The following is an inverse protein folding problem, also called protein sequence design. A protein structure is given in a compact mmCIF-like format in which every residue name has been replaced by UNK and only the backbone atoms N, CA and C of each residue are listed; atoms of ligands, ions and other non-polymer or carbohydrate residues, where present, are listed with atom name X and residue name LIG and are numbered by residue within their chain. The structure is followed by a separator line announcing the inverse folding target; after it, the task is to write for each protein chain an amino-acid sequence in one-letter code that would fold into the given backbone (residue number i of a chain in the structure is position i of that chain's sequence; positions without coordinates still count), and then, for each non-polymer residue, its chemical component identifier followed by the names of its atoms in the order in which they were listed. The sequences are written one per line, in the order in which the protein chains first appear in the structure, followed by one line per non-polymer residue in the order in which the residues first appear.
data_IF_127452779002
#
_entry.id   IF_127452779002
#
_cell.length_a   1.000
_cell.length_b   1.000
_cell.length_c   1.000
_cell.angle_alpha   90.00
_cell.angle_beta   90.00
_cell.angle_gamma   90.00
#
_symmetry.space_group_name_H-M   'P 1'
#
loop_
_entity.id
_entity.type
_entity.pdbx_description
1 polymer ?
#
# COMPACT_ATOMS: atom_id res chain seq x y z
N UNK A 1 -108.29 6.29 1.83
CA UNK A 1 -107.88 7.55 3.05
C UNK A 1 -106.92 7.96 3.50
N UNK A 2 -107.25 8.96 3.93
CA UNK A 2 -105.75 10.53 4.51
C UNK A 2 -105.71 9.79 5.68
N UNK A 3 -104.57 10.53 5.89
CA UNK A 3 -103.83 11.41 7.22
C UNK A 3 -102.34 11.05 7.45
N UNK A 4 -101.72 11.68 8.01
CA UNK A 4 -101.73 13.23 8.01
C UNK A 4 -100.00 13.34 8.76
N UNK A 5 -99.30 14.42 8.40
CA UNK A 5 -97.99 14.82 9.40
C UNK A 5 -98.06 15.14 10.51
N UNK A 6 -96.36 15.05 10.57
CA UNK A 6 -95.65 15.85 11.79
C UNK A 6 -95.47 15.03 12.90
N UNK A 7 -94.60 15.46 13.90
CA UNK A 7 -93.30 16.39 13.82
C UNK A 7 -92.73 16.02 15.37
N UNK A 8 -91.35 16.43 14.75
CA UNK A 8 -90.23 16.50 15.82
C UNK A 8 -90.02 16.10 17.62
N UNK A 9 -89.11 15.57 17.86
CA UNK A 9 -88.19 15.92 19.28
C UNK A 9 -88.03 14.51 19.76
N UNK A 10 -86.28 13.97 19.60
CA UNK A 10 -85.01 14.66 20.80
C UNK A 10 -85.43 14.11 21.53
N UNK A 11 -84.46 12.99 22.22
CA UNK A 11 -82.55 13.27 22.20
C UNK A 11 -82.25 12.21 23.31
N UNK A 12 -80.77 11.85 22.93
CA UNK A 12 -80.10 10.99 24.22
C UNK A 12 -80.41 9.49 24.09
N UNK A 13 -79.53 8.62 24.00
CA UNK A 13 -77.66 8.36 23.53
C UNK A 13 -77.68 7.19 23.09
N UNK A 14 -77.04 6.59 21.95
CA UNK A 14 -75.71 6.00 22.44
C UNK A 14 -74.72 5.85 21.26
N UNK A 15 -73.33 7.28 21.15
CA UNK A 15 -72.90 6.40 20.09
C UNK A 15 -71.64 5.14 20.40
N UNK A 16 -72.67 4.59 19.49
CA UNK A 16 -71.63 3.46 18.86
C UNK A 16 -70.83 3.32 17.33
N UNK A 17 -69.53 4.30 17.50
CA UNK A 17 -68.65 4.56 16.92
C UNK A 17 -68.39 3.32 16.30
N UNK A 18 -68.91 2.51 14.82
CA UNK A 18 -68.60 1.69 14.11
C UNK A 18 -66.63 2.22 13.83
N UNK A 19 -65.69 1.46 14.41
CA UNK A 19 -63.97 2.09 13.62
C UNK A 19 -64.03 1.79 12.19
N UNK A 20 -63.40 2.91 11.51
CA UNK A 20 -63.41 2.80 10.18
C UNK A 20 -62.49 1.58 9.51
N UNK A 21 -62.99 0.32 8.97
CA UNK A 21 -62.30 -0.65 8.26
C UNK A 21 -61.03 0.12 7.56
N UNK A 22 -60.04 0.53 8.26
CA UNK A 22 -58.45 0.79 7.46
C UNK A 22 -58.18 -0.64 6.69
N UNK A 23 -58.36 -0.57 5.07
CA UNK A 23 -57.87 -1.41 4.37
C UNK A 23 -56.35 -2.15 4.76
N UNK A 24 -56.74 -3.46 4.72
CA UNK A 24 -55.71 -4.52 4.86
C UNK A 24 -54.31 -4.45 3.77
N UNK A 25 -55.14 -3.74 2.79
CA UNK A 25 -54.10 -3.47 1.81
C UNK A 25 -53.10 -2.34 2.26
N UNK A 26 -53.58 -0.81 2.64
CA UNK A 26 -52.53 0.04 2.42
C UNK A 26 -51.61 -0.61 4.04
N UNK A 27 -51.89 -0.77 4.73
CA UNK A 27 -51.07 -1.54 5.67
C UNK A 27 -50.11 -2.73 4.93
N UNK A 28 -50.36 -3.34 4.51
CA UNK A 28 -49.65 -4.03 3.73
C UNK A 28 -48.01 -3.87 3.12
N UNK A 29 -48.93 -2.66 2.22
CA UNK A 29 -47.96 -1.57 1.04
C UNK A 29 -47.26 -1.08 2.03
N UNK A 30 -47.21 -0.42 2.83
CA UNK A 30 -46.39 0.19 4.39
C UNK A 30 -45.54 -0.27 4.65
N UNK A 31 -45.74 -2.05 4.71
CA UNK A 31 -44.93 -2.27 5.17
C UNK A 31 -43.95 -3.04 4.08
N UNK A 32 -44.38 -3.18 3.00
CA UNK A 32 -43.61 -3.63 2.15
C UNK A 32 -42.42 -2.62 1.65
N UNK A 33 -42.85 -1.40 1.69
CA UNK A 33 -42.28 -0.33 1.51
C UNK A 33 -40.95 -0.03 2.79
N UNK A 34 -41.38 0.20 4.21
CA UNK A 34 -40.86 0.41 5.16
C UNK A 34 -39.93 -1.06 5.46
N UNK A 35 -39.89 -2.43 5.09
CA UNK A 35 -39.25 -3.33 4.74
C UNK A 35 -38.00 -3.00 3.88
N UNK A 36 -38.44 -2.78 2.55
CA UNK A 36 -37.48 -1.94 1.33
C UNK A 36 -36.82 -0.89 1.82
N UNK A 37 -37.00 -0.01 2.68
CA UNK A 37 -36.27 0.99 2.73
C UNK A 37 -35.22 0.38 4.36
N UNK A 38 -35.74 -0.29 5.15
CA UNK A 38 -34.99 -0.81 6.14
C UNK A 38 -33.65 -1.77 5.29
N UNK A 39 -34.14 -2.74 4.42
CA UNK A 39 -33.17 -3.60 3.56
C UNK A 39 -32.19 -2.65 2.88
N UNK A 40 -32.12 -1.32 2.27
CA UNK A 40 -31.43 -0.43 1.42
C UNK A 40 -31.12 0.09 2.62
N UNK A 41 -31.31 0.19 3.48
CA UNK A 41 -30.60 1.43 4.86
C UNK A 41 -29.69 0.34 5.57
N UNK A 42 -29.85 -0.96 6.04
CA UNK A 42 -29.25 -2.15 6.52
C UNK A 42 -27.84 -2.18 5.51
N UNK A 43 -28.38 -2.48 4.24
CA UNK A 43 -27.45 -2.97 3.41
C UNK A 43 -26.46 -1.47 3.44
N UNK A 44 -26.67 -0.57 3.25
CA UNK A 44 -25.57 0.86 3.07
C UNK A 44 -25.34 0.72 4.19
N UNK A 45 -25.53 0.86 5.14
CA UNK A 45 -24.78 0.59 6.61
C UNK A 45 -23.77 -0.30 6.89
N UNK A 46 -23.80 -1.25 6.07
CA UNK A 46 -23.52 -2.97 6.15
C UNK A 46 -22.57 -2.38 4.56
N UNK A 47 -22.60 -2.19 3.98
CA UNK A 47 -21.63 -1.44 2.57
C UNK A 47 -20.42 -0.47 3.16
N UNK A 48 -21.26 0.51 4.11
CA UNK A 48 -20.43 1.46 4.63
C UNK A 48 -19.40 1.21 5.75
N UNK A 49 -20.27 0.22 6.63
CA UNK A 49 -19.61 -0.13 7.63
C UNK A 49 -18.00 -1.42 7.01
N UNK A 50 -18.36 -2.26 6.37
CA UNK A 50 -17.07 -3.30 5.65
C UNK A 50 -16.35 -1.89 4.67
N UNK A 51 -16.59 -0.88 3.80
CA UNK A 51 -15.38 0.29 3.60
C UNK A 51 -15.02 0.82 5.01
N UNK A 52 -15.80 0.90 6.09
CA UNK A 52 -14.76 1.89 7.46
C UNK A 52 -14.07 0.47 7.93
N UNK A 53 -14.63 -0.81 7.98
CA UNK A 53 -13.79 -1.67 8.46
C UNK A 53 -12.34 -2.59 7.62
N UNK A 54 -12.62 -2.14 6.55
CA UNK A 54 -11.16 -2.27 5.51
C UNK A 54 -10.02 -0.58 5.85
N UNK A 55 -11.18 0.48 6.29
CA UNK A 55 -10.17 1.14 6.59
C UNK A 55 -9.62 1.73 7.77
N UNK A 56 -10.20 1.07 9.38
CA UNK A 56 -9.54 0.74 10.40
C UNK A 56 -8.52 -0.71 10.15
N UNK A 57 -8.90 -1.50 9.31
CA UNK A 57 -7.45 -2.70 9.30
C UNK A 57 -6.45 -1.81 8.55
N UNK A 58 -6.60 -0.80 7.80
CA UNK A 58 -5.35 0.21 7.37
C UNK A 58 -4.80 1.30 8.13
N UNK A 59 -5.65 1.30 9.35
CA UNK A 59 -5.35 2.25 10.21
C UNK A 59 -4.74 2.01 11.46
N UNK A 60 -5.52 0.61 11.69
CA UNK A 60 -4.75 -0.50 13.05
C UNK A 60 -3.77 -0.92 12.64
N UNK A 61 -3.41 -1.22 11.35
CA UNK A 61 -2.33 -1.46 11.20
C UNK A 61 -1.02 -0.13 11.13
N UNK A 62 -1.08 1.11 11.37
CA UNK A 62 -0.14 1.93 12.31
C UNK A 62 0.21 0.89 13.50
N UNK A 63 1.26 0.17 13.37
CA UNK A 63 2.40 -0.07 14.27
C UNK A 63 1.92 -1.26 15.12
N UNK A 64 2.44 -2.09 14.97
CA UNK A 64 2.80 -3.41 15.29
C UNK A 64 4.31 -2.73 16.88
N UNK A 65 3.37 -1.35 17.48
CA UNK A 65 4.23 -0.60 18.34
C UNK A 65 5.43 -1.85 19.29
N UNK A 66 5.86 -2.59 19.20
CA UNK A 66 6.87 -3.18 20.31
C UNK A 66 8.39 -1.86 20.19
N UNK A 67 7.98 -0.47 20.07
CA UNK A 67 8.68 0.68 20.40
C UNK A 67 10.00 0.70 21.75
N UNK A 68 9.21 -0.26 22.80
CA UNK A 68 9.73 0.23 23.88
C UNK A 68 11.25 -0.51 24.52
N UNK A 69 12.04 -1.21 23.69
CA UNK A 69 13.38 -1.43 24.17
C UNK A 69 14.05 -1.65 23.13
N UNK A 70 14.97 -0.55 22.88
CA UNK A 70 15.31 0.07 21.37
C UNK A 70 16.76 -0.62 20.67
N UNK A 71 17.58 -0.99 21.83
CA UNK A 71 19.17 -1.80 21.65
C UNK A 71 19.40 -3.24 22.56
N UNK A 72 18.85 -2.73 24.03
CA UNK A 72 19.23 -4.06 24.86
C UNK A 72 18.23 -5.02 24.64
N UNK A 73 16.95 -5.21 23.96
CA UNK A 73 16.53 -6.04 23.50
C UNK A 73 17.32 -6.84 22.15
N UNK A 74 17.81 -6.07 21.47
CA UNK A 74 18.47 -6.64 20.04
C UNK A 74 19.42 -7.70 20.47
N UNK A 75 19.76 -7.64 22.00
CA UNK A 75 20.84 -8.42 22.50
C UNK A 75 20.48 -9.57 22.97
N UNK A 76 19.05 -9.92 22.79
CA UNK A 76 18.44 -11.31 22.27
C UNK A 76 19.44 -11.62 21.20
N UNK A 77 20.13 -12.76 21.66
CA UNK A 77 20.78 -13.25 20.50
C UNK A 77 20.11 -14.46 19.44
N UNK A 78 19.24 -14.07 19.04
CA UNK A 78 18.34 -14.60 17.79
C UNK A 78 17.77 -14.36 16.70
N UNK A 79 18.06 -13.31 16.66
CA UNK A 79 17.91 -12.60 15.37
C UNK A 79 19.64 -12.06 14.95
N UNK A 80 20.58 -12.32 15.09
CA UNK A 80 21.83 -12.15 14.71
C UNK A 80 22.53 -13.56 14.19
N UNK A 81 22.67 -13.04 12.90
CA UNK A 81 23.62 -13.76 11.75
C UNK A 81 24.65 -13.81 11.64
N UNK A 82 25.26 -15.04 11.64
CA UNK A 82 26.69 -15.20 11.32
C UNK A 82 27.23 -15.50 9.89
N UNK A 83 26.49 -15.31 8.70
CA UNK A 83 26.81 -15.90 7.67
C UNK A 83 28.11 -16.29 6.89
N UNK A 84 28.64 -17.98 6.35
CA UNK A 84 29.55 -17.85 5.98
C UNK A 84 29.70 -18.32 4.59
N UNK A 85 29.75 -17.21 3.99
CA UNK A 85 29.86 -17.19 2.34
C UNK A 85 31.02 -18.11 1.75
N UNK A 86 30.43 -18.61 0.83
CA UNK A 86 30.73 -19.62 0.09
C UNK A 86 32.29 -19.32 -0.59
N UNK A 87 32.02 -18.53 -1.30
CA UNK A 87 32.82 -17.24 -2.16
C UNK A 87 33.92 -16.92 -1.77
N UNK A 88 34.10 -16.46 -0.65
CA UNK A 88 34.96 -15.51 0.10
C UNK A 88 35.10 -16.07 1.63
N UNK A 89 35.86 -15.62 2.47
CA UNK A 89 36.51 -15.07 3.99
C UNK A 89 35.72 -13.68 4.62
N UNK A 90 35.30 -13.47 5.08
CA UNK A 90 34.70 -12.72 6.30
C UNK A 90 35.90 -11.63 6.78
N UNK A 91 36.97 -12.69 6.81
CA UNK A 91 38.23 -12.12 7.50
C UNK A 91 37.49 -11.37 8.45
N UNK A 92 37.78 -10.25 9.01
CA UNK A 92 37.89 -8.88 10.18
C UNK A 92 36.77 -9.07 10.59
N UNK A 93 35.13 -9.39 9.59
CA UNK A 93 34.20 -9.23 9.44
C UNK A 93 33.41 -10.60 9.95
N UNK A 94 34.11 -11.69 10.65
CA UNK A 94 33.55 -12.89 10.98
C UNK A 94 32.71 -12.76 11.95
N UNK A 95 33.02 -12.31 12.80
CA UNK A 95 32.64 -12.48 14.22
C UNK A 95 31.49 -10.87 14.27
N UNK A 96 30.89 -10.04 13.12
CA UNK A 96 30.24 -9.22 12.94
C UNK A 96 28.96 -10.25 12.87
N UNK A 97 27.90 -9.82 13.44
CA UNK A 97 26.61 -10.29 13.11
C UNK A 97 26.28 -9.08 12.00
N UNK A 98 24.96 -10.30 10.43
CA UNK A 98 24.28 -9.35 9.58
C UNK A 98 22.67 -9.79 10.35
N UNK A 99 22.24 -8.87 9.96
CA UNK A 99 20.42 -8.71 10.06
C UNK A 99 20.34 -8.77 8.16
N UNK A 100 19.68 -9.24 8.44
CA UNK A 100 18.63 -9.20 7.15
C UNK A 100 17.56 -8.76 6.70
N UNK A 101 16.63 -8.21 5.78
CA UNK A 101 15.72 -7.53 5.59
C UNK A 101 15.57 -7.95 3.92
N UNK A 102 14.31 -7.62 4.01
CA UNK A 102 13.34 -7.26 2.42
C UNK A 102 12.54 -5.97 2.42
N UNK A 103 12.52 -5.28 1.19
CA UNK A 103 12.06 -4.19 1.09
C UNK A 103 10.80 -4.82 -0.05
N UNK A 104 9.71 -4.89 1.02
CA UNK A 104 8.28 -5.37 -0.24
C UNK A 104 7.69 -4.29 -0.46
N UNK A 105 7.34 -3.82 -2.01
CA UNK A 105 7.07 -2.59 -2.19
C UNK A 105 6.00 -2.84 -3.83
N UNK A 106 5.26 -1.95 -4.43
CA UNK A 106 4.47 -2.08 -5.59
C UNK A 106 5.67 -1.05 -6.32
N UNK A 107 5.33 -1.46 -7.80
CA UNK A 107 6.00 -0.42 -8.82
C UNK A 107 5.55 1.25 -8.50
N UNK A 108 6.36 2.05 -8.60
CA UNK A 108 6.32 3.74 -8.56
C UNK A 108 6.13 4.43 -7.41
N UNK A 109 6.36 3.36 -6.02
CA UNK A 109 6.24 3.79 -4.36
C UNK A 109 7.01 4.40 -3.96
N UNK A 110 8.42 4.58 -5.17
CA UNK A 110 9.35 5.56 -3.92
C UNK A 110 10.68 4.17 -3.69
N UNK A 111 10.55 3.12 -3.77
CA UNK A 111 11.31 2.08 -3.94
C UNK A 111 12.63 2.45 -4.03
N UNK A 112 12.58 2.63 -5.38
CA UNK A 112 14.12 2.90 -6.28
C UNK A 112 14.92 3.84 -5.01
N UNK A 113 14.27 5.01 -5.40
CA UNK A 113 14.75 6.23 -3.95
C UNK A 113 15.07 5.75 -2.45
N UNK A 114 14.21 5.41 -2.07
CA UNK A 114 14.36 4.78 -0.59
C UNK A 114 15.62 3.75 -0.66
N UNK A 115 15.46 2.93 -1.81
CA UNK A 115 16.85 1.93 -1.59
C UNK A 115 17.84 2.38 -1.69
N UNK A 116 18.35 3.63 -2.51
CA UNK A 116 19.48 4.26 -2.54
C UNK A 116 19.81 5.20 -1.33
N UNK A 117 18.87 5.57 -0.41
CA UNK A 117 19.04 6.27 0.55
C UNK A 117 19.58 5.23 1.50
N UNK A 118 19.40 3.63 1.61
CA UNK A 118 19.59 2.93 2.65
C UNK A 118 21.40 2.48 2.18
N UNK A 119 21.58 2.19 0.72
CA UNK A 119 22.72 1.85 0.19
C UNK A 119 23.15 3.22 0.33
N UNK A 120 23.30 4.36 1.05
CA UNK A 120 24.73 5.28 1.37
C UNK A 120 24.80 5.10 2.59
N UNK A 121 23.86 4.49 3.61
CA UNK A 121 24.52 4.00 4.60
C UNK A 121 25.74 2.62 4.42
N UNK A 122 27.06 3.13 5.19
CA UNK A 122 28.05 2.27 4.78
C UNK A 122 27.93 1.12 4.91
N UNK A 123 27.21 0.49 6.43
CA UNK A 123 27.24 -0.80 6.94
C UNK A 123 25.81 -1.60 6.03
N UNK A 124 25.03 -1.21 4.56
CA UNK A 124 23.82 -1.52 4.88
C UNK A 124 24.90 -1.62 3.19
N UNK A 125 24.19 -2.93 2.39
CA UNK A 125 24.10 -3.56 1.27
C UNK A 125 22.64 -4.15 1.16
N UNK A 126 21.96 -3.41 -0.08
CA UNK A 126 20.72 -3.73 -0.87
C UNK A 126 21.00 -4.17 -2.20
N UNK A 127 20.77 -5.35 -2.52
CA UNK A 127 21.02 -5.64 -4.05
C UNK A 127 20.20 -5.65 -4.99
N UNK A 128 19.10 -4.84 -4.49
CA UNK A 128 18.55 -4.32 -5.84
C UNK A 128 17.17 -4.76 -5.98
N UNK A 129 16.33 -4.77 -7.48
CA UNK A 129 15.21 -5.87 -7.65
C UNK A 129 15.97 -7.03 -8.16
N UNK A 130 16.16 -7.51 -7.44
CA UNK A 130 16.71 -9.03 -8.29
C UNK A 130 15.74 -9.59 -8.75
N UNK A 131 14.73 -10.10 -8.30
CA UNK A 131 13.46 -10.87 -8.33
C UNK A 131 12.93 -10.45 -9.81
N UNK A 132 13.20 -9.40 -10.65
CA UNK A 132 12.67 -8.84 -11.64
C UNK A 132 13.16 -9.89 -12.77
N UNK A 133 14.02 -10.32 -12.67
CA UNK A 133 14.20 -11.45 -13.29
C UNK A 133 13.73 -12.92 -13.66
N UNK A 134 12.64 -13.13 -14.30
CA UNK A 134 12.22 -13.93 -14.74
C UNK A 134 12.50 -15.76 -13.88
N UNK A 135 13.43 -16.03 -14.52
CA UNK A 135 14.61 -17.35 -14.18
C UNK A 135 14.65 -17.66 -12.53
N UNK A 136 14.41 -16.31 -11.59
CA UNK A 136 14.81 -16.33 -10.13
C UNK A 136 13.47 -17.08 -9.35
N UNK A 137 12.46 -16.69 -10.29
CA UNK A 137 10.79 -16.31 -9.92
C UNK A 137 9.91 -17.39 -10.70
N UNK A 138 10.50 -18.34 -11.21
CA UNK A 138 10.07 -19.37 -12.11
C UNK A 138 9.30 -20.38 -11.57
N UNK A 139 9.68 -20.87 -10.19
CA UNK A 139 8.91 -21.62 -8.67
C UNK A 139 9.63 -21.38 -7.66
N UNK A 140 8.95 -21.87 -6.65
CA UNK A 140 9.71 -21.75 -5.49
C UNK A 140 11.10 -22.20 -4.93
N UNK A 141 11.77 -23.37 -5.66
CA UNK A 141 12.82 -23.79 -5.15
C UNK A 141 13.77 -22.38 -5.97
N UNK A 142 13.68 -21.86 -7.35
CA UNK A 142 14.29 -21.12 -7.73
C UNK A 142 14.51 -19.47 -7.11
N UNK A 143 12.96 -19.43 -5.78
CA UNK A 143 13.28 -18.32 -5.43
C UNK A 143 14.05 -18.44 -3.95
N UNK A 144 13.81 -19.81 -3.34
CA UNK A 144 14.47 -19.70 -1.75
C UNK A 144 15.85 -20.24 -2.47
N UNK A 145 16.73 -20.46 -3.36
CA UNK A 145 18.30 -20.64 -3.60
C UNK A 145 18.69 -19.38 -4.16
N UNK A 146 17.64 -18.38 -4.71
CA UNK A 146 18.07 -17.05 -4.38
C UNK A 146 18.14 -16.42 -3.85
N UNK A 147 17.56 -16.43 -2.42
CA UNK A 147 17.66 -15.83 -1.51
C UNK A 147 18.28 -16.22 -0.24
N UNK A 148 18.65 -17.88 -0.47
CA UNK A 148 20.15 -18.68 -0.13
C UNK A 148 20.91 -17.68 -0.56
N UNK A 149 21.92 -17.94 -1.71
CA UNK A 149 22.31 -16.81 -2.33
C UNK A 149 22.84 -15.41 -1.61
N UNK A 150 21.74 -14.76 -1.35
CA UNK A 150 21.59 -13.32 -1.14
C UNK A 150 21.91 -13.18 0.61
N UNK A 151 21.33 -13.79 1.16
CA UNK A 151 21.14 -14.29 3.02
C UNK A 151 22.32 -14.81 3.27
N UNK A 152 22.98 -15.90 2.56
CA UNK A 152 24.56 -16.31 2.64
C UNK A 152 25.85 -15.16 2.28
N UNK A 153 25.36 -14.00 1.59
CA UNK A 153 26.43 -12.81 1.40
C UNK A 153 27.17 -13.79 -0.01
N UNK A 154 26.68 -14.63 -1.09
CA UNK A 154 27.39 -14.98 -1.75
C UNK A 154 26.88 -14.32 -3.34
N UNK A 155 26.01 -13.02 -3.00
CA UNK A 155 25.57 -12.53 -4.01
C UNK A 155 26.54 -11.24 -4.29
N UNK A 156 26.71 -10.71 -5.24
CA UNK A 156 27.83 -9.95 -5.49
C UNK A 156 27.29 -8.93 -7.10
N UNK A 157 26.74 -7.64 -6.55
CA UNK A 157 27.13 -6.64 -7.56
C UNK A 157 27.31 -5.16 -7.19
N UNK A 158 27.11 -4.38 -7.84
CA UNK A 158 27.29 -2.76 -7.50
C UNK A 158 27.02 -2.25 -5.89
N UNK A 159 26.22 -3.31 -5.56
CA UNK A 159 25.51 -2.93 -4.11
C UNK A 159 26.80 -3.59 -2.68
N UNK A 160 27.66 -4.33 -3.16
CA UNK A 160 28.16 -4.85 -2.20
C UNK A 160 29.33 -3.95 -1.90
N UNK A 161 29.96 -4.04 -0.38
CA UNK A 161 30.53 -3.11 0.07
C UNK A 161 31.40 -3.73 0.22
N UNK A 162 32.90 -2.95 0.71
CA UNK A 162 34.77 -3.56 1.06
C UNK A 162 34.24 -3.80 2.28
N UNK A 163 33.46 -2.69 3.37
CA UNK A 163 33.43 -2.89 4.39
C UNK A 163 33.03 -3.91 5.24
N UNK A 164 32.67 -4.06 6.65
CA UNK A 164 31.56 -5.26 6.83
C UNK A 164 29.96 -4.81 6.78
N UNK A 165 29.19 -5.00 6.37
CA UNK A 165 27.81 -4.66 6.45
C UNK A 165 27.36 -5.94 7.75
N UNK A 166 26.37 -4.27 8.24
CA UNK A 166 25.46 -4.99 9.55
C UNK A 166 24.07 -5.38 8.92
N UNK A 167 23.40 -4.66 7.55
CA UNK A 167 22.36 -5.21 7.26
C UNK A 167 22.41 -5.37 5.73
N UNK A 168 21.84 -6.65 5.63
CA UNK A 168 21.87 -7.00 3.91
C UNK A 168 20.53 -7.36 3.53
N UNK A 169 20.05 -6.91 2.36
CA UNK A 169 18.30 -7.14 2.27
C UNK A 169 18.45 -6.93 0.13
N UNK A 170 17.32 -6.93 0.23
CA UNK A 170 16.76 -6.96 -1.44
C UNK A 170 15.70 -5.95 -1.66
N UNK A 171 15.36 -5.31 -3.05
CA UNK A 171 14.02 -5.07 -2.82
C UNK A 171 13.13 -5.88 -4.01
N UNK A 172 12.11 -6.43 -3.54
CA UNK A 172 11.09 -6.80 -4.20
C UNK A 172 9.76 -6.00 -4.22
N UNK A 173 9.50 -5.88 -5.55
CA UNK A 173 8.06 -5.99 -5.87
C UNK A 173 6.71 -6.78 -6.01
N UNK A 174 5.71 -6.31 -5.24
CA UNK A 174 4.59 -7.53 -4.96
C UNK A 174 3.87 -8.14 -6.07
N UNK A 175 4.64 -8.06 -7.27
CA UNK A 175 3.95 -8.34 -8.44
C UNK A 175 4.94 -9.45 -8.98
N UNK A 176 6.32 -9.70 -8.24
CA UNK A 176 7.04 -10.76 -8.85
C UNK A 176 7.20 -11.88 -8.11
N UNK A 177 6.48 -12.70 -7.90
CA UNK A 177 6.14 -14.03 -7.48
C UNK A 177 6.28 -13.95 -5.64
N UNK A 178 6.11 -12.97 -5.36
CA UNK A 178 6.23 -12.61 -4.00
C UNK A 178 4.64 -12.93 -3.51
N UNK A 179 3.60 -12.51 -4.04
CA UNK A 179 2.08 -12.77 -3.82
C UNK A 179 1.63 -14.27 -4.31
N UNK A 180 2.20 -14.72 -5.60
CA UNK A 180 1.83 -16.37 -5.30
C UNK A 180 2.80 -17.19 -4.83
N UNK A 181 3.73 -16.90 -4.45
CA UNK A 181 4.16 -17.94 -3.04
C UNK A 181 4.74 -17.49 -1.78
N UNK A 182 3.64 -16.66 -1.47
CA UNK A 182 3.54 -15.69 -0.39
C UNK A 182 3.97 -16.75 1.15
N UNK A 183 3.64 -18.05 1.36
CA UNK A 183 3.28 -18.88 2.70
C UNK A 183 4.87 -19.41 2.46
N UNK A 184 5.25 -20.05 1.69
CA UNK A 184 6.72 -20.77 1.57
C UNK A 184 7.73 -19.53 1.96
N UNK A 185 7.71 -18.38 1.20
CA UNK A 185 8.27 -17.07 1.38
C UNK A 185 8.34 -16.61 3.05
N UNK A 186 7.05 -16.56 3.08
CA UNK A 186 6.80 -16.03 4.31
C UNK A 186 7.15 -17.05 6.01
N UNK A 187 7.64 -18.49 6.10
CA UNK A 187 8.31 -19.33 6.55
C UNK A 187 9.73 -19.16 6.36
N UNK A 188 10.38 -18.87 4.88
CA UNK A 188 11.75 -19.17 4.74
C UNK A 188 12.17 -17.53 5.44
N UNK A 189 11.18 -16.27 5.39
CA UNK A 189 11.55 -15.47 6.32
C UNK A 189 11.64 -15.45 7.65
N UNK A 190 10.89 -16.06 8.17
CA UNK A 190 10.62 -16.51 9.54
C UNK A 190 11.60 -17.23 10.39
N UNK A 191 12.09 -18.34 9.23
CA UNK A 191 13.30 -19.41 9.66
C UNK A 191 14.17 -18.48 9.49
N UNK A 192 14.32 -17.52 8.75
CA UNK A 192 15.75 -17.20 8.14
C UNK A 192 16.03 -15.72 8.97
N UNK A 193 14.87 -15.60 9.73
CA UNK A 193 14.73 -14.23 10.60
C UNK A 193 15.08 -12.45 9.56
N UNK A 194 14.50 -12.71 8.49
CA UNK A 194 14.41 -11.48 7.49
C UNK A 194 13.51 -10.91 7.67
N UNK A 195 13.50 -9.49 8.63
CA UNK A 195 12.62 -8.72 8.41
C UNK A 195 12.30 -8.04 7.20
N UNK A 196 11.09 -7.39 7.31
CA UNK A 196 10.15 -7.02 5.99
C UNK A 196 9.94 -5.28 6.22
N UNK A 197 10.55 -4.53 5.27
CA UNK A 197 9.86 -2.89 5.52
C UNK A 197 9.02 -2.76 3.94
N UNK A 198 7.78 -2.82 4.51
CA UNK A 198 6.66 -2.53 3.49
C UNK A 198 7.00 -0.94 3.26
N UNK A 199 7.23 -0.73 1.90
CA UNK A 199 7.10 0.84 1.54
C UNK A 199 6.22 0.71 0.23
N UNK A 200 4.81 1.62 0.54
CA UNK A 200 3.85 1.80 0.45
C UNK A 200 3.51 3.31 -0.14
N UNK A 201 2.72 4.00 -1.21
CA UNK A 201 2.47 5.76 -1.59
C UNK A 201 0.96 5.32 -0.98
N UNK A 202 0.60 6.76 -0.40
CA UNK A 202 -1.07 6.37 0.03
C UNK A 202 -1.80 6.66 -1.01
N UNK A 203 -0.58 7.90 -2.25
CA UNK A 203 -1.16 9.07 -3.26
C UNK A 203 -1.45 7.76 -4.45
N UNK A 204 -2.52 6.78 -4.47
CA UNK A 204 -2.69 5.72 -5.69
C UNK A 204 -2.66 6.44 -7.08
N UNK A 205 -3.68 7.52 -7.01
CA UNK A 205 -3.65 8.46 -8.71
C UNK A 205 -2.27 8.74 -8.60
N UNK A 206 -1.44 9.37 -7.74
CA UNK A 206 -0.11 9.99 -8.68
C UNK A 206 0.63 8.39 -8.89
N UNK A 207 0.85 7.67 -8.04
CA UNK A 207 1.13 6.30 -8.12
C UNK A 207 1.11 5.73 -9.93
N UNK A 208 -0.63 5.76 -9.99
CA UNK A 208 -0.94 5.68 -11.47
C UNK A 208 -0.47 6.42 -12.41
N UNK A 209 -0.33 7.68 -12.62
CA UNK A 209 0.17 8.52 -13.24
C UNK A 209 1.63 8.27 -13.79
N UNK A 210 2.49 8.23 -12.36
CA UNK A 210 4.41 7.92 -12.49
C UNK A 210 3.81 6.32 -13.04
N UNK A 211 3.27 5.54 -13.42
CA UNK A 211 3.20 4.33 -14.00
C UNK A 211 3.05 4.22 -15.22
N UNK A 212 2.12 5.20 -15.49
CA UNK A 212 1.27 5.18 -16.95
C UNK A 212 3.02 5.95 -18.18
N UNK A 213 3.25 7.33 -17.16
CA UNK A 213 4.51 7.82 -17.58
C UNK A 213 5.42 6.98 -17.75
N UNK A 214 6.00 6.39 -17.07
CA UNK A 214 6.94 5.46 -16.99
C UNK A 214 6.82 4.50 -18.27
N UNK A 215 5.42 3.95 -18.25
CA UNK A 215 4.82 3.14 -19.30
C UNK A 215 5.60 3.64 -20.60
N UNK A 216 4.99 4.47 -20.74
CA UNK A 216 5.38 5.54 -21.77
C UNK A 216 6.57 5.88 -22.51
N UNK A 217 7.33 6.42 -21.74
CA UNK A 217 8.71 6.22 -21.78
C UNK A 217 9.71 4.86 -22.12
N UNK A 218 8.91 3.52 -22.19
CA UNK A 218 9.77 2.78 -22.20
C UNK A 218 10.03 2.64 -23.87
N UNK A 219 9.23 3.32 -24.20
CA UNK A 219 8.82 2.90 -26.24
C UNK A 219 9.12 4.46 -26.23
N UNK A 220 8.67 5.77 -26.06
CA UNK A 220 9.29 6.91 -26.49
C UNK A 220 10.66 7.28 -26.36
N UNK A 221 11.16 6.64 -25.19
CA UNK A 221 12.59 6.92 -24.79
C UNK A 221 13.12 8.53 -24.93
N UNK A 222 12.73 9.07 -24.23
CA UNK A 222 12.37 10.62 -23.87
C UNK A 222 13.50 11.30 -23.54
N UNK A 223 14.78 10.60 -22.85
CA UNK A 223 16.27 11.09 -22.53
C UNK A 223 17.48 10.69 -23.61
N UNK A 224 17.51 10.89 -25.00
CA UNK A 224 18.88 11.13 -25.81
C UNK A 224 18.35 9.38 -26.28
N UNK A 225 16.95 8.75 -26.71
CA UNK A 225 16.73 7.78 -26.94
C UNK A 225 16.62 6.13 -25.98
N UNK A 226 16.54 6.96 -24.72
CA UNK A 226 16.93 6.12 -23.62
C UNK A 226 15.80 5.60 -22.65
N UNK A 227 15.22 4.66 -22.09
CA UNK A 227 14.51 4.75 -21.27
C UNK A 227 14.86 5.14 -19.94
N UNK A 228 14.56 5.78 -18.62
CA UNK A 228 14.96 6.32 -17.88
C UNK A 228 13.66 6.12 -16.55
N UNK A 229 13.90 4.73 -16.14
CA UNK A 229 13.07 4.84 -14.25
C UNK A 229 12.98 5.92 -13.25
N UNK A 230 14.41 6.06 -13.49
CA UNK A 230 15.00 7.45 -12.53
C UNK A 230 15.67 8.26 -13.25
N UNK A 231 15.61 9.47 -12.47
CA UNK A 231 17.12 10.57 -13.13
C UNK A 231 17.27 11.63 -12.35
N UNK A 232 18.46 12.03 -12.02
CA UNK A 232 19.32 12.61 -11.45
C UNK A 232 19.87 14.05 -11.41
N UNK A 233 18.84 14.81 -12.47
CA UNK A 233 19.10 15.93 -12.65
C UNK A 233 17.45 16.34 -13.06
N UNK A 234 17.18 18.19 -12.30
CA UNK A 234 16.03 18.07 -12.98
C UNK A 234 15.55 18.67 -13.94
N UNK A 235 16.46 18.94 -14.74
CA UNK A 235 16.12 18.63 -16.20
C UNK A 235 15.61 17.85 -16.99
N UNK A 236 16.50 16.30 -16.84
CA UNK A 236 15.51 15.40 -17.13
C UNK A 236 14.87 15.01 -16.76
N UNK A 237 13.88 15.34 -15.27
CA UNK A 237 12.88 15.15 -14.46
C UNK A 237 11.66 15.64 -15.34
N UNK A 238 12.32 17.48 -15.58
CA UNK A 238 10.88 17.88 -16.52
C UNK A 238 10.67 17.45 -17.52
N UNK A 239 11.70 17.08 -18.86
CA UNK A 239 11.59 16.47 -19.63
C UNK A 239 10.30 15.20 -19.55
N UNK A 240 10.57 14.57 -18.65
CA UNK A 240 9.77 13.40 -18.48
C UNK A 240 8.26 13.46 -17.45
N UNK A 241 8.61 14.62 -17.19
CA UNK A 241 7.05 15.06 -16.68
C UNK A 241 6.10 15.91 -17.48
N UNK A 242 6.64 16.07 -18.86
CA UNK A 242 5.68 16.62 -19.71
C UNK A 242 4.48 15.49 -20.31
N UNK A 243 4.74 14.76 -20.41
CA UNK A 243 3.57 13.35 -20.99
C UNK A 243 2.71 13.58 -19.80
N UNK A 244 1.50 13.45 -20.14
CA UNK A 244 0.47 13.69 -19.40
C UNK A 244 -0.75 12.43 -19.90
N UNK A 245 -0.92 11.20 -19.07
CA UNK A 245 -1.47 10.03 -19.47
C UNK A 245 -2.78 10.87 -19.66
N UNK A 246 -3.46 10.01 -20.42
CA UNK A 246 -5.24 9.68 -20.45
C UNK A 246 -5.18 9.03 -19.02
N UNK A 247 -6.18 9.03 -18.66
CA UNK A 247 -6.80 8.11 -17.26
C UNK A 247 -8.16 7.54 -17.97
N UNK A 248 -8.40 6.26 -17.90
CA UNK A 248 -9.65 5.46 -18.09
C UNK A 248 -11.07 5.99 -16.89
N UNK A 249 -11.54 6.58 -17.18
CA UNK A 249 -12.40 7.15 -15.77
C UNK A 249 -13.32 6.01 -15.11
N UNK A 250 -13.73 5.20 -16.32
CA UNK A 250 -14.42 3.93 -15.97
C UNK A 250 -14.06 3.36 -15.03
N UNK A 251 -13.20 2.94 -15.31
CA UNK A 251 -12.17 1.63 -14.47
C UNK A 251 -11.43 2.24 -13.38
N UNK A 252 -11.62 3.49 -13.07
CA UNK A 252 -10.54 4.49 -12.06
C UNK A 252 -10.90 3.31 -10.75
N UNK A 253 -12.45 3.72 -10.27
CA UNK A 253 -12.66 3.42 -8.81
C UNK A 253 -12.17 2.00 -8.76
N UNK A 254 -12.21 0.76 -9.54
CA UNK A 254 -11.80 -0.52 -9.64
C UNK A 254 -10.27 -0.66 -9.90
N UNK A 255 -10.00 -0.07 -10.45
CA UNK A 255 -8.12 0.09 -10.59
C UNK A 255 -7.53 0.61 -9.28
N UNK A 256 -7.75 1.73 -8.41
CA UNK A 256 -7.54 2.36 -7.35
C UNK A 256 -7.44 0.92 -5.91
N UNK A 257 -8.99 0.74 -6.30
CA UNK A 257 -9.38 0.02 -5.06
C UNK A 257 -8.47 -1.72 -5.34
N UNK A 258 -8.45 -2.33 -6.44
CA UNK A 258 -7.12 -3.47 -6.84
C UNK A 258 -5.90 -2.80 -5.97
N UNK A 259 -5.40 -1.65 -6.35
CA UNK A 259 -4.33 -1.32 -5.93
C UNK A 259 -4.32 -1.05 -4.54
N UNK A 260 -5.17 -1.23 -3.73
CA UNK A 260 -5.25 -0.98 -2.10
C UNK A 260 -5.32 -2.62 -2.07
N UNK A 261 -5.89 -3.53 -1.83
CA UNK A 261 -6.11 -4.40 -1.90
C UNK A 261 -4.86 -5.41 -2.07
N UNK A 262 -4.27 -5.50 -3.27
CA UNK A 262 -3.01 -5.68 -3.48
C UNK A 262 -2.21 -5.40 -2.07
N UNK A 263 -2.14 -4.24 -1.73
CA UNK A 263 -1.24 -3.77 -0.88
C UNK A 263 -1.87 -4.39 0.74
N UNK A 264 -3.07 -4.36 1.08
CA UNK A 264 -3.80 -4.67 1.84
C UNK A 264 -3.08 -6.34 2.32
N UNK A 265 -3.34 -7.38 1.44
CA UNK A 265 -3.35 -8.61 0.85
C UNK A 265 -2.10 -9.20 1.20
N UNK A 266 -0.67 -8.19 0.85
CA UNK A 266 0.58 -8.64 1.37
C UNK A 266 0.70 -8.27 3.17
N UNK A 267 0.38 -7.09 3.61
CA UNK A 267 0.35 -7.28 4.40
C UNK A 267 -0.33 -8.11 5.62
N UNK A 268 -1.33 -8.84 4.79
CA UNK A 268 -1.66 -9.83 5.47
C UNK A 268 -1.18 -11.09 5.40
N UNK A 269 -0.87 -11.39 4.29
CA UNK A 269 0.00 -12.40 4.24
C UNK A 269 1.68 -12.51 5.19
N UNK A 270 1.94 -11.45 5.22
CA UNK A 270 3.69 -11.57 6.53
C UNK A 270 3.20 -11.37 7.60
N UNK A 271 2.04 -10.79 7.87
CA UNK A 271 1.67 -10.47 9.39
C UNK A 271 2.51 -11.15 10.55
N UNK A 272 2.39 -12.10 10.46
CA UNK A 272 3.67 -12.88 11.32
C UNK A 272 4.90 -12.46 10.66
N UNK A 273 5.51 -12.02 10.25
CA UNK A 273 6.96 -12.26 9.71
C UNK A 273 7.50 -10.21 10.33
N UNK A 274 7.83 -10.33 10.93
CA UNK A 274 8.74 -8.76 11.88
C UNK A 274 8.65 -8.12 10.35
N UNK A 275 8.06 -6.92 10.69
CA UNK A 275 8.00 -5.65 9.52
C UNK A 275 7.93 -4.11 10.32
N UNK A 276 8.15 -3.65 9.68
CA UNK A 276 7.81 -1.89 9.74
C UNK A 276 7.00 -1.48 8.67
N UNK A 277 5.96 -0.75 8.39
CA UNK A 277 5.10 0.01 7.53
C UNK A 277 5.54 1.50 7.27
N UNK A 278 6.16 1.79 6.63
CA UNK A 278 6.69 3.22 5.61
C UNK A 278 6.03 3.34 4.63
N UNK A 279 5.45 5.09 4.62
CA UNK A 279 4.63 5.60 3.46
C UNK A 279 5.76 6.65 3.18
N UNK A 280 5.77 6.68 1.45
CA UNK A 280 6.94 7.57 0.52
C UNK A 280 6.56 9.06 1.03
N UNK A 281 5.08 9.22 1.56
CA UNK A 281 4.84 10.20 2.13
C UNK A 281 4.97 10.92 3.31
N UNK A 282 5.53 10.20 4.31
CA UNK A 282 6.15 10.25 5.57
C UNK A 282 7.75 10.33 5.57
N UNK A 283 8.25 9.69 4.62
CA UNK A 283 9.67 9.79 4.55
C UNK A 283 10.05 11.32 3.85
N UNK A 284 9.23 11.51 2.52
CA UNK A 284 9.24 12.59 2.31
C UNK A 284 9.15 14.15 3.03
N UNK A 285 8.09 14.14 3.85
CA UNK A 285 7.92 15.16 5.02
C UNK A 285 8.66 15.50 5.97
N UNK A 286 8.72 13.74 6.81
CA UNK A 286 9.16 13.77 7.90
C UNK A 286 10.45 12.55 7.86
N UNK A 287 11.79 13.22 7.85
CA UNK A 287 12.91 12.78 8.05
C UNK A 287 13.06 11.51 9.10
N UNK A 288 12.67 11.54 10.52
CA UNK A 288 12.68 10.99 11.38
C UNK A 288 12.13 9.66 10.96
N UNK A 289 11.06 9.78 10.23
CA UNK A 289 11.25 8.23 9.63
C UNK A 289 12.44 7.70 8.97
N UNK A 290 13.20 8.15 8.53
CA UNK A 290 14.47 7.85 7.86
C UNK A 290 15.19 6.77 9.25
N UNK A 291 15.24 7.53 10.14
CA UNK A 291 15.91 6.91 11.45
C UNK A 291 15.46 5.66 12.41
N UNK A 292 13.80 6.04 12.20
CA UNK A 292 13.32 4.62 12.61
C UNK A 292 13.34 3.74 12.23
N UNK A 293 13.54 3.73 10.45
CA UNK A 293 14.38 2.78 9.61
C UNK A 293 15.53 1.88 10.21
N UNK A 294 16.71 2.79 10.25
CA UNK A 294 18.04 2.31 10.95
C UNK A 294 17.53 1.89 11.94
N UNK A 295 16.90 1.94 13.31
CA UNK A 295 16.66 1.39 14.31
C UNK A 295 16.18 0.34 13.59
N UNK A 296 15.15 0.31 13.21
CA UNK A 296 14.53 -1.04 12.70
C UNK A 296 15.61 -2.18 12.42
N UNK A 297 16.66 -1.90 11.62
CA UNK A 297 17.42 -2.55 11.04
C UNK A 297 18.90 -2.89 11.93
N UNK A 298 18.89 -2.00 13.24
CA UNK A 298 19.75 -2.04 14.25
C UNK A 298 20.91 -1.73 13.64
N UNK A 299 20.80 -0.49 12.91
CA UNK A 299 21.82 0.47 12.27
C UNK A 299 22.07 1.43 13.33
N UNK A 300 23.64 2.59 13.63
CA UNK A 300 23.40 3.22 14.06
C UNK A 300 23.24 4.58 12.88
N UNK A 301 22.16 5.67 13.53
CA UNK A 301 22.05 6.80 13.17
C UNK A 301 23.22 7.16 12.05
N UNK A 302 22.37 7.69 10.80
CA UNK A 302 23.87 8.56 9.80
C UNK A 302 22.53 9.20 8.89
N UNK A 303 23.09 10.21 8.28
CA UNK A 303 22.64 10.95 7.65
C UNK A 303 22.46 10.08 6.25
N UNK A 304 20.88 10.02 5.62
CA UNK A 304 21.31 9.28 4.36
C UNK A 304 20.91 10.08 3.11
N UNK A 305 21.49 9.69 1.99
CA UNK A 305 21.69 10.41 0.75
C UNK A 305 21.22 9.95 -0.40
N UNK A 306 20.56 10.65 -1.31
CA UNK A 306 20.13 10.10 -2.60
C UNK A 306 20.66 11.29 -4.10
N UNK A 307 20.45 10.63 -4.96
CA UNK A 307 20.93 11.57 -6.48
C UNK A 307 19.34 11.13 -6.47
N UNK A 308 18.62 10.49 -6.67
CA UNK A 308 17.34 10.23 -7.69
C UNK A 308 16.63 11.95 -7.07
N UNK A 309 16.10 12.28 -8.25
CA UNK A 309 15.01 13.49 -8.63
C UNK A 309 13.79 13.24 -8.65
N UNK A 310 12.94 13.67 -7.80
CA UNK A 310 11.11 13.30 -8.17
C UNK A 310 10.99 14.20 -9.04
N UNK A 311 10.60 12.67 -9.92
CA UNK A 311 9.95 13.53 -11.83
C UNK A 311 8.94 14.35 -11.63
N UNK A 312 7.72 14.24 -11.47
CA UNK A 312 5.97 14.55 -10.85
C UNK A 312 6.10 15.29 -9.89
N UNK A 313 6.26 16.54 -9.82
CA UNK A 313 6.18 17.85 -8.86
C UNK A 313 5.15 18.56 -8.84
N UNK A 314 4.24 19.27 -8.07
CA UNK A 314 3.25 19.81 -8.15
C UNK A 314 1.72 19.35 -8.21
N UNK A 315 0.37 20.14 -8.40
CA UNK A 315 -0.40 19.11 -8.22
C UNK A 315 -0.67 18.26 -9.45
N UNK A 316 -1.83 17.52 -9.48
CA UNK A 316 -1.96 16.10 -10.53
C UNK A 316 -2.58 16.86 -11.65
N UNK A 317 -3.26 18.02 -11.43
CA UNK A 317 -4.16 18.79 -12.61
C UNK A 317 -3.19 18.90 -13.80
N UNK A 318 -1.72 18.87 -13.29
CA UNK A 318 -0.83 19.42 -14.44
C UNK A 318 -0.27 18.51 -15.21
N UNK A 319 -0.47 17.35 -14.63
CA UNK A 319 -0.12 15.74 -14.86
C UNK A 319 -0.72 14.78 -15.59
N UNK A 320 -2.29 15.55 -15.71
CA UNK A 320 -3.55 14.26 -16.29
C UNK A 320 -4.18 15.44 -17.51
N UNK A 321 -4.27 14.55 -18.66
CA UNK A 321 -4.30 15.40 -19.92
C UNK A 321 -6.11 15.52 -19.40
N UNK A 322 -6.62 14.44 -19.10
CA UNK A 322 -8.05 14.57 -19.02
C UNK A 322 -8.90 15.06 -17.38
N UNK A 323 -7.59 15.81 -16.95
CA UNK A 323 -8.18 16.41 -15.50
C UNK A 323 -9.60 16.32 -14.96
N UNK A 324 -9.95 16.92 -16.03
CA UNK A 324 -11.55 17.39 -15.10
C UNK A 324 -12.46 15.76 -15.03
N UNK A 325 -12.36 14.94 -15.56
CA UNK A 325 -13.06 13.63 -15.83
C UNK A 325 -12.76 13.05 -14.62
N UNK A 326 -11.40 13.19 -14.71
CA UNK A 326 -10.59 12.11 -13.17
C UNK A 326 -10.83 12.91 -11.83
N UNK A 327 -11.37 14.39 -11.59
CA UNK A 327 -11.71 15.19 -10.80
C UNK A 327 -13.20 14.56 -10.56
N UNK A 328 -13.85 15.01 -11.61
CA UNK A 328 -15.19 14.09 -11.36
C UNK A 328 -15.84 13.26 -10.68
N UNK A 329 -14.84 12.08 -11.20
CA UNK A 329 -15.14 10.73 -10.97
C UNK A 329 -14.30 10.64 -9.42
N UNK A 330 -13.73 11.02 -9.19
CA UNK A 330 -13.12 10.97 -7.48
C UNK A 330 -13.77 11.34 -6.10
N UNK A 331 -14.30 12.83 -7.24
CA UNK A 331 -15.29 13.95 -5.97
C UNK A 331 -15.90 13.34 -5.33
N UNK A 332 -16.33 13.27 -4.11
CA UNK A 332 -17.49 12.95 -2.94
C UNK A 332 -17.18 11.10 -3.16
N UNK A 333 -16.10 10.16 -3.73
CA UNK A 333 -15.82 9.10 -3.30
C UNK A 333 -14.67 8.83 -2.12
N UNK A 334 -14.66 8.14 -1.50
CA UNK A 334 -13.28 7.53 -0.71
C UNK A 334 -12.11 8.06 -0.82
N UNK A 335 -11.86 7.97 -2.72
CA UNK A 335 -11.20 8.36 -3.25
C UNK A 335 -10.45 9.71 -3.46
N UNK A 336 -11.55 10.65 -2.95
CA UNK A 336 -11.12 12.14 -3.43
C UNK A 336 -10.03 12.59 -2.78
N UNK A 337 -9.47 12.30 -1.83
CA UNK A 337 -8.13 12.42 -0.76
C UNK A 337 -7.07 12.27 -1.63
N UNK A 338 -6.89 11.62 -3.36
CA UNK A 338 -5.62 11.43 -3.74
C UNK A 338 -6.08 12.66 -4.90
N UNK A 339 -7.27 13.27 -4.74
CA UNK A 339 -6.99 14.79 -5.79
C UNK A 339 -6.03 15.74 -5.62
N UNK A 340 -5.72 15.88 -4.19
CA UNK A 340 -5.26 16.47 -3.58
C UNK A 340 -3.23 16.11 -3.64
N UNK A 341 -2.52 17.03 -3.03
CA UNK A 341 -1.08 17.22 -3.19
C UNK A 341 -0.36 16.47 -2.22
N UNK A 342 0.70 16.09 -2.66
CA UNK A 342 1.29 14.91 -1.15
C UNK A 342 1.86 15.92 0.30
N UNK A 343 1.73 16.70 0.14
CA UNK A 343 2.35 17.96 0.99
C UNK A 343 1.38 18.75 2.21
#
# INVERSE_FOLDING_TARGET
MRNTLSSFARFWEILVMKPPKRSPMLLRTAVIIFSMVCGVFIFSVCLKQISTQARTTFMDFKVIDNHSQSILKLMNTHLLHYPKPSSFSRNECAHNPVLFFAILSNQRSGSGWFETLLNSHVNVSSYGEIFSVRERRQNVSSILLTLDKVYNLDWFNSASKNECSAATGLKWMLNQGLVEHHKEIAEYFNHRRVSIIFLFRRNLLRRMVSMLANSYDRYAKLLNGTHKAHVHSAEEAEILSKYKPIINSTSLLDDLKDMEMRSAKALEYFNSTRHIIVYYEDLMRNHTKLKDVQEFLGLPQMELTSRHVKIHRGPLSDHIQNWDDVNKTLKGTIYESFLEADY
#
